data_IF_674755494781
#
_entry.id   IF_674755494781
#
_cell.length_a   1.000
_cell.length_b   1.000
_cell.length_c   1.000
_cell.angle_alpha   90.00
_cell.angle_beta   90.00
_cell.angle_gamma   90.00
#
_symmetry.space_group_name_H-M   'P 1'
#
loop_
_entity.id
_entity.type
_entity.pdbx_description
1 polymer ?
#
# COMPACT_ATOMS: atom_id res chain seq x y z
N UNK A 1 5.32 8.29 16.52
CA UNK A 1 4.83 8.99 15.34
C UNK A 1 4.66 7.25 14.31
N UNK A 2 5.84 6.92 14.03
CA UNK A 2 5.69 5.53 13.41
C UNK A 2 4.60 4.81 13.39
N UNK A 3 3.73 3.82 14.80
CA UNK A 3 2.71 3.09 14.60
C UNK A 3 1.76 3.75 14.53
N UNK A 4 1.47 5.21 14.19
CA UNK A 4 0.17 5.67 13.73
C UNK A 4 0.38 6.02 12.43
N UNK A 5 1.63 6.32 11.68
CA UNK A 5 1.45 6.75 10.28
C UNK A 5 1.46 5.34 9.65
N UNK A 6 1.53 4.21 10.44
CA UNK A 6 1.48 2.60 9.92
C UNK A 6 -0.27 2.31 10.01
N UNK A 7 -0.41 2.57 10.95
CA UNK A 7 -1.85 2.59 11.09
C UNK A 7 -3.28 3.04 10.22
N UNK A 8 -2.09 4.46 9.55
CA UNK A 8 -3.41 4.93 8.82
C UNK A 8 -2.89 4.61 7.29
N UNK A 9 -1.67 4.01 6.98
CA UNK A 9 -1.66 3.51 5.62
C UNK A 9 -1.98 2.18 5.50
N UNK A 10 -2.32 1.38 6.67
CA UNK A 10 -3.43 0.14 6.87
C UNK A 10 -4.87 0.22 6.70
N UNK A 11 -5.42 1.61 7.20
CA UNK A 11 -6.44 1.99 7.28
C UNK A 11 -6.94 2.59 6.01
N UNK A 12 -6.49 3.23 5.39
CA UNK A 12 -6.22 4.50 4.05
C UNK A 12 -5.91 4.02 2.62
N UNK A 13 -4.89 2.51 3.20
CA UNK A 13 -4.03 2.22 1.73
C UNK A 13 -3.16 3.03 1.17
N UNK A 14 -3.30 4.70 1.53
CA UNK A 14 -2.37 5.15 1.37
C UNK A 14 -2.38 6.63 2.40
N UNK A 15 -1.09 7.12 2.24
CA UNK A 15 -0.71 8.51 3.51
C UNK A 15 -0.20 9.75 2.39
N UNK A 16 -0.30 10.87 3.11
CA UNK A 16 0.74 12.01 2.42
C UNK A 16 0.90 12.69 4.20
N UNK A 17 2.80 12.47 3.30
CA UNK A 17 3.67 13.02 4.46
C UNK A 17 5.00 13.44 4.35
N UNK A 18 6.09 13.65 4.49
CA UNK A 18 6.99 14.01 4.24
C UNK A 18 8.11 12.95 4.27
N UNK A 19 8.70 12.86 3.07
CA UNK A 19 9.84 12.04 2.21
C UNK A 19 10.53 11.41 3.29
N UNK A 20 11.42 11.83 4.59
CA UNK A 20 11.76 11.44 5.24
C UNK A 20 10.90 10.54 5.98
N UNK A 21 9.87 10.67 6.50
CA UNK A 21 9.04 10.31 7.50
C UNK A 21 8.36 8.74 6.58
N UNK A 22 8.38 8.96 5.54
CA UNK A 22 7.78 7.98 4.40
C UNK A 22 8.77 6.64 4.18
N UNK A 23 10.63 7.54 4.19
CA UNK A 23 11.31 6.30 3.81
C UNK A 23 11.76 5.52 5.20
N UNK A 24 11.57 6.34 6.73
CA UNK A 24 11.48 5.32 8.06
C UNK A 24 10.29 4.47 8.66
N UNK A 25 8.71 5.27 7.53
CA UNK A 25 7.93 4.05 7.97
C UNK A 25 7.99 2.56 7.54
N UNK A 26 8.40 2.74 5.90
CA UNK A 26 8.21 2.08 4.30
C UNK A 26 9.27 0.82 5.18
N UNK A 27 10.06 0.71 5.79
CA UNK A 27 10.87 -0.96 5.79
C UNK A 27 9.75 -0.92 7.34
N UNK A 28 9.16 0.07 8.58
CA UNK A 28 8.53 -0.81 9.50
C UNK A 28 7.13 -1.56 9.12
N UNK A 29 6.65 -0.67 7.89
CA UNK A 29 5.05 -1.04 7.38
C UNK A 29 5.41 -2.45 6.75
N UNK A 30 6.23 -2.54 6.29
CA UNK A 30 7.02 -3.83 5.58
C UNK A 30 7.45 -5.18 5.97
N UNK A 31 7.88 -5.22 7.40
CA UNK A 31 8.31 -5.94 8.27
C UNK A 31 6.77 -6.55 8.82
N UNK A 32 6.03 -5.70 8.99
CA UNK A 32 4.49 -5.99 9.95
C UNK A 32 3.67 -6.48 8.46
N UNK A 33 3.56 -5.93 7.44
CA UNK A 33 3.11 -7.38 6.57
C UNK A 33 3.32 -8.30 6.28
N UNK A 34 5.06 -8.48 6.60
CA UNK A 34 5.29 -9.96 6.51
C UNK A 34 5.26 -10.87 7.74
N UNK A 35 5.07 -10.09 8.46
CA UNK A 35 4.58 -10.47 9.75
C UNK A 35 3.08 -11.30 9.99
N UNK A 36 2.26 -10.49 9.37
CA UNK A 36 0.80 -10.51 9.15
C UNK A 36 0.98 -11.75 8.03
N UNK A 37 1.26 -11.76 7.00
CA UNK A 37 1.17 -13.26 6.37
C UNK A 37 1.38 -14.86 7.00
N UNK A 38 1.98 -14.54 8.12
CA UNK A 38 1.87 -15.89 8.89
C UNK A 38 0.51 -15.85 9.58
N UNK A 39 -0.83 -16.55 9.24
CA UNK A 39 -1.62 -16.27 10.38
C UNK A 39 -1.83 -16.75 11.57
N UNK A 40 -0.43 -16.97 12.53
CA UNK A 40 -0.08 -17.76 13.81
C UNK A 40 -0.58 -16.80 15.01
N UNK A 41 -0.90 -17.43 16.10
CA UNK A 41 -0.81 -16.50 17.58
C UNK A 41 0.02 -15.74 17.73
N UNK A 42 1.18 -16.81 17.47
CA UNK A 42 2.64 -15.96 17.72
C UNK A 42 2.89 -14.27 17.02
N UNK A 43 2.19 -14.78 15.61
CA UNK A 43 2.37 -13.06 14.99
C UNK A 43 1.52 -12.21 15.20
N UNK A 44 -0.12 -12.69 16.07
CA UNK A 44 -1.26 -11.73 16.11
C UNK A 44 -0.62 -11.16 17.64
N UNK A 45 0.44 -11.93 18.34
CA UNK A 45 0.73 -11.32 19.67
C UNK A 45 1.55 -10.41 19.08
N UNK A 46 3.45 -10.57 18.41
CA UNK A 46 4.12 -9.84 17.84
C UNK A 46 2.99 -8.68 17.67
N UNK A 47 2.26 -8.22 16.05
CA UNK A 47 1.79 -7.28 15.84
C UNK A 47 1.04 -6.33 17.00
N UNK A 48 0.56 -7.02 17.72
CA UNK A 48 -0.27 -6.37 18.91
C UNK A 48 1.33 -5.70 19.84
N UNK A 49 2.59 -5.90 19.66
CA UNK A 49 3.29 -5.79 20.63
C UNK A 49 3.42 -4.18 19.57
N UNK A 50 4.05 -4.26 18.42
CA UNK A 50 4.99 -3.68 17.89
C UNK A 50 3.65 -2.64 17.12
N UNK A 51 2.32 -2.48 16.91
CA UNK A 51 1.16 -2.18 16.65
C UNK A 51 0.51 -1.77 17.68
N UNK A 52 -0.27 -0.57 18.23
CA UNK A 52 -1.44 -0.05 19.11
C UNK A 52 -2.79 -0.68 17.96
N UNK A 53 -3.44 -1.55 18.77
CA UNK A 53 -4.41 -2.15 18.58
C UNK A 53 -5.83 -1.41 18.76
N UNK A 54 -6.08 -0.42 17.42
CA UNK A 54 -7.08 0.61 17.73
C UNK A 54 -8.38 0.54 16.70
N UNK A 55 -9.09 0.36 17.08
CA UNK A 55 -10.45 0.83 16.19
C UNK A 55 -10.07 1.65 14.74
N UNK A 56 -10.61 0.93 13.58
CA UNK A 56 -10.34 1.69 12.72
C UNK A 56 -11.79 2.11 11.91
N UNK A 57 -11.54 2.86 10.62
CA UNK A 57 -12.81 2.78 9.43
C UNK A 57 -14.02 3.74 10.20
N UNK A 58 -13.94 4.80 11.74
CA UNK A 58 -15.01 5.36 12.17
C UNK A 58 -15.37 6.65 10.75
N UNK A 59 -14.51 7.32 10.25
CA UNK A 59 -14.86 7.76 9.13
C UNK A 59 -15.54 7.35 8.02
N UNK A 60 -15.94 6.39 7.81
CA UNK A 60 -17.04 5.76 7.02
C UNK A 60 -18.82 5.98 7.25
N UNK A 61 -18.84 5.64 8.94
CA UNK A 61 -20.05 5.99 9.33
C UNK A 61 -20.07 7.42 9.32
N UNK A 62 -19.44 8.29 8.75
CA UNK A 62 -19.24 9.94 9.83
C UNK A 62 -20.01 10.07 8.19
N UNK A 63 -20.98 11.41 8.57
CA UNK A 63 -21.81 11.70 7.15
C UNK A 63 -21.24 12.90 6.30
N UNK A 64 -20.22 13.40 7.11
CA UNK A 64 -19.58 14.81 6.26
C UNK A 64 -18.46 13.88 5.62
N UNK A 65 -18.32 12.59 5.55
CA UNK A 65 -16.89 12.26 4.57
C UNK A 65 -17.39 12.04 3.36
N UNK A 66 -17.20 12.52 2.45
CA UNK A 66 -17.48 12.47 0.81
C UNK A 66 -17.43 11.31 0.63
N UNK A 67 -18.24 10.79 -0.54
CA UNK A 67 -18.12 9.56 -1.63
C UNK A 67 -17.14 9.26 -1.96
N UNK A 68 -16.57 10.22 -2.53
CA UNK A 68 -15.46 10.08 -3.22
C UNK A 68 -13.95 10.09 -2.52
N UNK A 69 -14.06 10.10 -1.54
CA UNK A 69 -12.96 9.41 -0.93
C UNK A 69 -13.34 7.99 -0.13
N UNK A 70 -14.53 8.15 -0.03
CA UNK A 70 -14.96 6.28 0.15
C UNK A 70 -14.61 5.50 -0.74
N UNK A 71 -15.12 5.78 -1.83
CA UNK A 71 -14.78 5.09 -3.23
C UNK A 71 -13.72 5.14 -3.54
N UNK A 72 -12.59 6.07 -3.63
CA UNK A 72 -11.16 5.93 -3.68
C UNK A 72 -10.05 4.91 -2.64
N UNK A 73 -10.69 4.49 -1.57
CA UNK A 73 -10.27 3.50 -0.40
C UNK A 73 -10.72 2.24 -0.57
N UNK A 74 -12.18 2.10 -1.23
CA UNK A 74 -12.50 1.34 -1.58
C UNK A 74 -11.93 0.28 -2.45
N UNK A 75 -10.90 0.89 -3.15
CA UNK A 75 -10.14 -0.37 -4.18
C UNK A 75 -8.82 -1.49 -3.87
N UNK A 76 -8.63 -0.93 -2.74
CA UNK A 76 -7.72 -2.25 -2.30
C UNK A 76 -8.67 -3.04 -1.16
N UNK A 77 -9.48 -2.55 -0.60
CA UNK A 77 -10.43 -3.92 0.47
C UNK A 77 -11.79 -3.09 0.38
N UNK A 78 -12.78 -4.01 0.87
CA UNK A 78 -14.24 -3.76 0.90
C UNK A 78 -13.91 -3.07 2.36
N UNK A 79 -14.97 -1.59 2.23
CA UNK A 79 -15.27 -0.97 3.67
C UNK A 79 -16.02 -1.89 3.94
N UNK A 80 -15.77 -2.14 5.84
CA UNK A 80 -16.68 -2.21 6.49
C UNK A 80 -18.48 -1.91 6.35
N UNK A 81 -19.38 -2.64 6.70
CA UNK A 81 -20.25 -1.95 6.55
C UNK A 81 -21.25 -1.05 7.72
N UNK A 82 -21.51 0.02 7.37
CA UNK A 82 -22.23 1.36 8.26
C UNK A 82 -22.76 0.93 9.63
N UNK A 83 -23.58 -0.63 9.55
CA UNK A 83 -23.94 -1.15 10.42
C UNK A 83 -22.74 -1.87 11.74
N UNK A 84 -21.78 -2.08 10.66
CA UNK A 84 -20.29 -2.18 12.30
C UNK A 84 -19.49 -1.21 12.93
N UNK A 85 -19.97 -0.31 12.64
CA UNK A 85 -19.59 1.22 13.43
C UNK A 85 -20.28 2.05 13.94
N UNK A 86 -20.45 1.62 15.15
CA UNK A 86 -21.55 2.30 16.26
C UNK A 86 -20.76 3.11 17.50
N UNK A 87 -21.38 4.21 17.38
CA UNK A 87 -21.19 5.29 18.03
C UNK A 87 -22.19 5.36 19.37
N UNK A 88 -21.42 5.70 20.72
CA UNK A 88 -22.05 6.03 22.01
C UNK A 88 -22.96 7.52 21.63
N UNK A 89 -24.02 8.02 22.52
CA UNK A 89 -24.75 8.90 22.57
C UNK A 89 -23.60 10.33 22.46
N UNK A 90 -22.66 10.15 22.63
CA UNK A 90 -21.58 11.26 23.24
C UNK A 90 -20.31 11.54 22.22
N UNK A 91 -21.17 10.47 20.74
CA UNK A 91 -19.76 10.12 19.76
C UNK A 91 -18.79 9.68 19.98
N UNK A 92 -18.65 9.04 20.73
CA UNK A 92 -17.29 8.09 21.16
C UNK A 92 -18.07 7.04 20.14
N UNK A 93 -16.87 6.33 19.07
CA UNK A 93 -16.48 5.14 18.79
C UNK A 93 -16.99 3.92 19.94
N UNK A 94 -17.95 3.42 19.90
CA UNK A 94 -17.99 2.01 20.54
C UNK A 94 -17.64 0.98 19.76
N UNK A 95 -17.85 0.69 18.77
CA UNK A 95 -17.77 -0.62 18.26
C UNK A 95 -17.42 -0.12 16.77
N UNK A 96 -16.06 -0.51 15.89
CA UNK A 96 -15.49 -0.94 14.52
C UNK A 96 -14.41 -1.98 14.40
N UNK A 97 -14.06 -2.13 13.57
CA UNK A 97 -13.35 -3.44 13.27
C UNK A 97 -11.89 -2.52 13.85
N UNK A 98 -11.44 -3.98 14.30
CA UNK A 98 -9.92 -3.89 14.77
C UNK A 98 -8.90 -3.72 13.72
N UNK A 99 -7.90 -2.81 14.08
CA UNK A 99 -6.43 -2.45 13.11
C UNK A 99 -6.03 -4.05 12.58
N UNK A 100 -5.23 -4.58 13.95
CA UNK A 100 -4.50 -5.90 13.72
C UNK A 100 -5.58 -6.63 12.97
N UNK A 101 -7.12 -6.91 13.08
CA UNK A 101 -7.90 -7.82 12.51
C UNK A 101 -7.96 -7.36 11.37
N UNK A 102 -8.26 -6.42 10.61
CA UNK A 102 -8.26 -6.09 9.79
C UNK A 102 -6.83 -6.09 8.56
N UNK A 103 -5.85 -5.67 9.36
CA UNK A 103 -3.74 -6.17 8.68
C UNK A 103 -3.93 -7.72 8.36
N UNK A 104 -4.44 -8.69 9.31
CA UNK A 104 -4.61 -10.08 9.04
C UNK A 104 -5.51 -10.42 8.07
N UNK A 105 -6.74 -10.15 7.92
CA UNK A 105 -8.09 -10.74 6.97
C UNK A 105 -8.15 -10.07 5.64
N UNK A 106 -7.75 -8.75 5.42
CA UNK A 106 -7.84 -7.69 4.44
C UNK A 106 -6.38 -7.26 3.62
N UNK A 107 -5.68 -6.55 4.33
CA UNK A 107 -4.56 -6.59 3.86
C UNK A 107 -3.26 -7.66 3.47
N UNK A 108 -2.84 -8.46 4.19
CA UNK A 108 -2.23 -9.73 4.49
C UNK A 108 -2.33 -10.35 3.36
N UNK A 109 -3.50 -11.23 3.01
CA UNK A 109 -4.04 -11.66 1.64
C UNK A 109 -3.69 -11.27 0.33
N UNK A 110 -3.74 -9.69 0.33
CA UNK A 110 -3.58 -9.29 -0.69
C UNK A 110 -1.62 -9.75 -1.01
N UNK A 111 -1.20 -9.57 -0.62
CA UNK A 111 0.14 -9.64 -0.84
C UNK A 111 0.72 -11.54 -0.26
N UNK A 112 0.22 -12.16 -0.31
CA UNK A 112 0.59 -13.83 -0.19
C UNK A 112 1.69 -14.21 -1.20
N UNK A 113 1.23 -13.96 -2.20
CA UNK A 113 2.59 -14.42 -3.67
C UNK A 113 3.84 -13.77 -3.88
N UNK A 114 3.44 -12.17 -2.75
CA UNK A 114 4.59 -10.97 -3.07
C UNK A 114 5.63 -11.25 -2.18
N UNK A 115 7.11 -11.07 -2.31
CA UNK A 115 7.80 -11.82 -1.76
C UNK A 115 8.83 -10.25 -0.77
N UNK A 116 8.27 -9.01 -0.98
CA UNK A 116 8.14 -7.98 -0.66
C UNK A 116 7.51 -6.77 -1.07
N UNK A 117 8.28 -5.27 -1.05
CA UNK A 117 8.46 -4.51 -2.09
C UNK A 117 6.49 -4.15 -2.02
N UNK A 118 5.95 -3.80 -0.93
CA UNK A 118 4.44 -3.54 -0.89
C UNK A 118 3.80 -2.56 -0.41
N UNK A 119 4.84 -1.52 -0.66
CA UNK A 119 4.46 -0.25 -0.56
C UNK A 119 5.69 0.67 -1.43
N UNK A 120 5.10 1.97 -2.00
CA UNK A 120 5.70 2.72 -2.96
C UNK A 120 5.71 4.42 -2.29
N UNK A 121 6.34 4.65 -2.97
CA UNK A 121 6.69 6.39 -2.15
C UNK A 121 6.49 6.89 -3.92
N UNK A 122 5.45 7.74 -4.05
CA UNK A 122 5.27 8.87 -5.31
C UNK A 122 5.69 9.90 -4.16
N UNK A 123 6.45 11.05 -5.16
CA UNK A 123 6.81 12.22 -5.04
C UNK A 123 5.61 13.42 -5.18
N UNK A 124 5.28 14.09 -4.38
CA UNK A 124 4.15 15.35 -5.12
C UNK A 124 5.02 16.19 -5.18
N UNK A 125 4.75 16.97 -6.38
CA UNK A 125 5.19 18.22 -6.63
C UNK A 125 4.69 19.41 -5.73
N UNK A 126 4.86 18.97 -4.84
CA UNK A 126 4.03 20.24 -3.58
C UNK A 126 5.14 20.25 -2.24
N UNK A 127 4.95 21.45 -1.73
CA UNK A 127 5.34 21.73 -0.61
C UNK A 127 4.99 21.88 0.65
N UNK A 128 5.23 21.43 1.91
CA UNK A 128 4.19 21.98 2.91
C UNK A 128 4.11 23.25 3.03
N UNK A 129 3.42 23.94 3.56
CA UNK A 129 3.59 25.37 3.96
C UNK A 129 3.80 25.54 4.97
N UNK A 130 4.92 26.62 5.57
CA UNK A 130 5.33 26.64 6.45
C UNK A 130 6.92 26.41 6.46
N UNK A 131 7.30 25.06 6.76
CA UNK A 131 8.71 24.31 6.58
C UNK A 131 9.28 24.03 4.87
N UNK A 132 8.16 23.82 3.73
CA UNK A 132 8.75 23.99 2.94
C UNK A 132 8.95 22.57 2.44
N UNK A 133 8.86 21.34 3.38
CA UNK A 133 9.32 20.12 3.33
C UNK A 133 9.06 19.14 1.91
N UNK A 134 9.14 18.56 1.16
CA UNK A 134 8.60 18.27 0.11
C UNK A 134 7.43 17.06 0.76
N UNK A 135 6.45 16.92 -0.24
CA UNK A 135 5.25 16.17 0.24
C UNK A 135 5.23 14.98 -1.23
N UNK A 136 4.95 13.35 0.13
CA UNK A 136 5.06 12.51 -0.49
C UNK A 136 3.95 11.96 -0.27
N UNK A 137 3.36 11.12 -1.26
CA UNK A 137 2.51 9.84 -0.68
C UNK A 137 3.27 8.00 -0.81
N UNK A 138 2.81 7.85 0.63
CA UNK A 138 3.17 6.70 0.20
C UNK A 138 1.61 5.74 0.69
N UNK A 139 2.41 4.71 -0.43
CA UNK A 139 1.17 4.01 -1.22
C UNK A 139 1.16 2.41 -1.16
N UNK A 140 0.17 1.54 -0.31
CA UNK A 140 0.29 -0.02 -0.97
C UNK A 140 0.31 -0.27 -2.37
N UNK A 141 0.75 -1.08 -2.31
CA UNK A 141 0.89 -1.89 -4.10
C UNK A 141 -0.62 -2.49 -4.24
N UNK A 142 -1.18 -2.34 -5.25
CA UNK A 142 -2.36 -3.15 -6.02
C UNK A 142 -3.40 -2.48 -5.83
N UNK A 143 -3.43 -1.46 -5.36
CA UNK A 143 -4.58 -0.67 -5.73
C UNK A 143 -4.90 0.10 -7.12
N UNK A 144 -3.74 0.12 -7.82
CA UNK A 144 -3.33 1.22 -9.03
C UNK A 144 -4.28 0.93 -9.90
N UNK A 145 -4.89 1.96 -10.58
CA UNK A 145 -6.03 1.98 -12.09
C UNK A 145 -5.08 2.53 -13.06
N UNK A 146 -4.87 1.67 -14.19
CA UNK A 146 -3.77 1.74 -15.13
C UNK A 146 -2.52 1.51 -15.62
N UNK A 147 -1.66 1.36 -16.19
CA UNK A 147 -0.41 0.65 -16.78
C UNK A 147 0.28 1.42 -15.43
N UNK A 148 0.63 0.55 -14.60
CA UNK A 148 2.28 1.60 -13.85
C UNK A 148 3.09 1.65 -14.13
N UNK A 149 3.44 2.46 -14.17
CA UNK A 149 4.72 3.39 -14.61
C UNK A 149 5.94 2.85 -14.45
N UNK A 150 6.65 2.31 -15.41
CA UNK A 150 7.47 1.31 -15.46
C UNK A 150 8.59 2.57 -15.81
N UNK A 151 9.64 2.58 -14.68
CA UNK A 151 10.44 3.19 -14.82
C UNK A 151 11.35 3.41 -15.59
N UNK A 152 11.55 4.47 -16.38
CA UNK A 152 12.26 4.51 -17.58
C UNK A 152 13.51 3.75 -17.63
N UNK A 153 13.47 2.43 -18.73
CA UNK A 153 14.56 1.50 -18.76
C UNK A 153 16.13 2.36 -18.81
N UNK A 154 16.97 2.03 -18.33
CA UNK A 154 18.34 2.65 -19.03
C UNK A 154 18.57 2.41 -20.23
N UNK A 155 19.22 3.17 -20.80
CA UNK A 155 19.65 2.99 -21.85
C UNK A 155 20.73 1.23 -21.82
N UNK A 156 21.35 1.24 -20.97
CA UNK A 156 22.45 -0.05 -21.02
C UNK A 156 20.82 -1.22 -21.40
N UNK A 157 20.26 -1.34 -20.30
CA UNK A 157 19.20 -2.33 -20.78
C UNK A 157 18.33 -1.89 -22.17
N UNK A 158 18.10 -0.97 -22.57
CA UNK A 158 17.32 -0.93 -23.91
C UNK A 158 18.70 -1.32 -24.88
N UNK A 159 19.32 -1.16 -25.23
CA UNK A 159 20.42 -1.58 -25.78
C UNK A 159 20.79 -3.20 -25.78
N UNK A 160 20.82 -3.14 -24.59
CA UNK A 160 20.63 -5.07 -24.69
C UNK A 160 19.47 -5.48 -24.97
N UNK A 161 18.29 -5.11 -24.67
CA UNK A 161 16.77 -5.90 -25.17
C UNK A 161 16.97 -5.44 -27.00
N UNK A 162 18.03 -4.52 -27.61
CA UNK A 162 17.57 -4.32 -29.10
C UNK A 162 18.80 -5.81 -29.50
N UNK A 163 19.98 -5.93 -28.78
CA UNK A 163 20.72 -7.02 -29.25
C UNK A 163 20.30 -7.97 -29.16
N UNK A 164 19.44 -8.90 -28.05
CA UNK A 164 18.70 -9.62 -27.68
C UNK A 164 17.89 -10.14 -28.99
N UNK A 165 16.86 -9.00 -29.24
CA UNK A 165 15.81 -9.29 -29.99
C UNK A 165 16.65 -9.34 -31.69
N UNK A 166 17.38 -8.55 -31.94
CA UNK A 166 18.41 -8.64 -33.19
C UNK A 166 19.02 -10.18 -33.16
N UNK A 167 19.58 -10.99 -32.40
CA UNK A 167 20.11 -11.77 -32.25
C UNK A 167 19.53 -13.19 -32.48
N UNK A 168 18.37 -13.23 -31.79
CA UNK A 168 16.94 -13.69 -32.22
C UNK A 168 16.40 -13.91 -33.68
N UNK A 169 16.18 -12.71 -34.31
CA UNK A 169 16.13 -12.71 -35.80
C UNK A 169 16.65 -13.00 -36.65
N UNK A 170 18.47 -13.05 -36.00
CA UNK A 170 19.31 -13.52 -36.85
C UNK A 170 19.35 -14.70 -37.22
N UNK A 171 18.57 -15.31 -35.88
CA UNK A 171 18.80 -17.22 -35.99
C UNK A 171 17.20 -17.69 -36.61
N UNK A 172 16.63 -16.80 -36.56
CA UNK A 172 15.06 -17.17 -37.07
C UNK A 172 15.56 -17.53 -39.23
N UNK A 173 15.74 -16.07 -39.27
CA UNK A 173 16.74 -16.26 -40.92
C UNK A 173 17.21 -17.37 -41.22
N UNK A 174 18.19 -17.34 -39.94
CA UNK A 174 19.90 -18.71 -40.28
C UNK A 174 18.96 -19.97 -40.71
N UNK A 175 17.82 -20.21 -39.47
CA UNK A 175 16.96 -21.45 -39.32
C UNK A 175 16.19 -21.24 -41.15
N UNK A 176 15.19 -20.40 -41.36
CA UNK A 176 14.50 -20.17 -42.63
C UNK A 176 15.37 -20.54 -43.74
N UNK A 177 16.71 -20.26 -43.76
CA UNK A 177 18.00 -20.18 -45.05
C UNK A 177 17.96 -22.01 -45.17
N UNK A 178 17.74 -22.69 -44.21
CA UNK A 178 18.36 -24.15 -43.93
C UNK A 178 17.50 -25.15 -44.27
N UNK A 179 16.02 -24.62 -44.14
CA UNK A 179 14.79 -25.23 -44.76
C UNK A 179 14.65 -25.22 -45.98
#
# INVERSE_FOLDING_TARGET
>A
MLRNLAAGLFEHGQITTTLPKAKAVQPFVEQLITIAKRPTLASRRELTSRLTDRMVFAWVADPNTKDEVKTAQSRLWELPATDEIEFNRFGELRKAPRLIQHLLTKVAPLYKDRAGGYTRIIKLDKRRLGDASDLVVLQLVGGEEGPQVKGRKSTRRTVADKRTAFAKKAKEKAVAAKG
#
